data_IF_772417283759
#
_entry.id   IF_772417283759
#
_cell.length_a   1.000
_cell.length_b   1.000
_cell.length_c   1.000
_cell.angle_alpha   90.00
_cell.angle_beta   90.00
_cell.angle_gamma   90.00
#
_symmetry.space_group_name_H-M   'P 1'
#
loop_
_entity.id
_entity.type
_entity.pdbx_description
1 polymer ?
#
# COMPACT_ATOMS: atom_id res chain seq x y z
N UNK A 1 2.31 6.71 -5.42
CA UNK A 1 1.94 5.69 -4.92
C UNK A 1 0.20 5.08 -4.82
N UNK A 2 -0.57 6.14 -4.44
CA UNK A 2 -1.62 6.10 -4.33
C UNK A 2 -2.49 5.35 -5.45
N UNK A 3 -2.34 6.37 -6.88
CA UNK A 3 -2.53 5.57 -8.01
C UNK A 3 -2.27 4.29 -8.93
N UNK A 4 -0.60 4.24 -8.41
CA UNK A 4 -0.33 2.59 -8.54
C UNK A 4 -0.82 1.37 -7.43
N UNK A 5 -1.15 1.63 -5.88
CA UNK A 5 -1.61 0.76 -5.41
C UNK A 5 -3.56 0.34 -5.50
N UNK A 6 -4.06 1.66 -6.19
CA UNK A 6 -5.12 1.28 -6.96
C UNK A 6 -5.28 0.18 -8.34
N UNK A 7 -4.21 0.51 -9.09
CA UNK A 7 -4.18 -0.72 -10.26
C UNK A 7 -3.90 -1.85 -10.25
N UNK A 8 -2.66 -2.12 -8.69
CA UNK A 8 -2.26 -3.10 -8.23
C UNK A 8 -3.45 -4.37 -7.82
N UNK A 9 -4.79 -3.17 -6.96
CA UNK A 9 -5.54 -4.16 -6.74
C UNK A 9 -6.66 -3.92 -7.66
N UNK A 10 -6.36 -3.71 -8.29
CA UNK A 10 -7.76 -3.61 -9.28
C UNK A 10 -7.26 -4.79 -10.37
N UNK A 11 -5.98 -5.32 -10.71
CA UNK A 11 -5.54 -6.38 -11.25
C UNK A 11 -5.58 -7.60 -10.14
N UNK A 12 -5.28 -7.77 -8.96
CA UNK A 12 -5.53 -8.50 -7.58
C UNK A 12 -6.96 -9.06 -7.91
N UNK A 13 -7.62 -8.16 -8.08
CA UNK A 13 -9.29 -8.61 -8.09
C UNK A 13 -9.73 -9.27 -9.48
N UNK A 14 -8.82 -9.28 -10.25
CA UNK A 14 -8.78 -9.78 -11.47
C UNK A 14 -8.25 -11.01 -11.43
N UNK A 15 -6.90 -11.16 -10.36
CA UNK A 15 -6.22 -12.51 -10.40
C UNK A 15 -7.14 -13.43 -9.69
N UNK A 16 -7.71 -12.68 -8.48
CA UNK A 16 -8.32 -13.82 -7.95
C UNK A 16 -9.57 -14.29 -7.98
N UNK A 17 -10.46 -13.59 -9.52
CA UNK A 17 -11.54 -13.78 -10.17
C UNK A 17 -12.53 -12.98 -9.67
N UNK A 18 -12.31 -12.25 -8.27
CA UNK A 18 -13.06 -11.65 -7.89
C UNK A 18 -13.92 -10.29 -8.44
N UNK A 19 -13.60 -9.98 -9.93
CA UNK A 19 -13.92 -9.00 -10.72
C UNK A 19 -15.71 -8.88 -10.97
N UNK A 20 -16.66 -10.33 -10.92
CA UNK A 20 -17.85 -10.27 -10.84
C UNK A 20 -18.54 -9.86 -9.47
N UNK A 21 -18.29 -9.40 -8.98
CA UNK A 21 -18.71 -9.02 -7.55
C UNK A 21 -19.40 -7.47 -7.75
N UNK A 22 -20.75 -7.50 -7.12
CA UNK A 22 -21.09 -6.44 -7.14
C UNK A 22 -20.64 -5.47 -6.89
N UNK A 23 -21.13 -3.97 -7.11
CA UNK A 23 -20.10 -3.22 -7.43
C UNK A 23 -20.19 -2.05 -6.19
N UNK A 24 -21.16 -2.23 -5.63
CA UNK A 24 -20.88 -1.75 -3.95
C UNK A 24 -20.00 -2.10 -2.92
N UNK A 25 -20.08 -3.84 -3.28
CA UNK A 25 -19.15 -4.70 -2.61
C UNK A 25 -17.89 -4.30 -3.07
N UNK A 26 -17.19 -4.39 -4.28
CA UNK A 26 -16.28 -4.34 -4.49
C UNK A 26 -15.65 -2.65 -4.34
N UNK A 27 -16.18 -2.13 -4.04
CA UNK A 27 -16.05 -0.33 -3.92
C UNK A 27 -15.29 -0.45 -2.41
N UNK A 28 -16.29 -1.50 -1.55
CA UNK A 28 -16.43 -1.78 -0.24
C UNK A 28 -14.88 -2.39 0.07
N UNK A 29 -14.43 -3.58 -0.67
CA UNK A 29 -13.62 -4.53 -0.59
C UNK A 29 -12.58 -3.96 -0.73
N UNK A 30 -12.17 -3.20 -2.07
CA UNK A 30 -10.49 -2.82 -2.89
C UNK A 30 -10.62 -1.61 -1.40
N UNK A 31 -11.81 -0.79 -0.79
CA UNK A 31 -11.35 -0.08 0.36
C UNK A 31 -10.58 -0.64 1.28
N UNK A 32 -11.00 -1.74 1.60
CA UNK A 32 -10.45 -2.46 2.78
C UNK A 32 -8.46 -3.31 2.31
N UNK A 33 -8.65 -3.52 1.14
CA UNK A 33 -7.64 -3.95 0.98
C UNK A 33 -6.52 -2.71 0.76
N UNK A 34 -6.94 -1.29 0.17
CA UNK A 34 -6.09 -0.24 0.55
C UNK A 34 -5.64 -0.25 1.85
N UNK A 35 -6.38 -0.28 2.34
CA UNK A 35 -6.13 0.32 4.18
C UNK A 35 -5.17 -0.97 4.51
N UNK A 36 -5.24 -2.09 4.13
CA UNK A 36 -3.55 -3.47 4.62
C UNK A 36 -2.49 -2.87 3.80
N UNK A 37 -2.59 -2.79 2.65
CA UNK A 37 -1.48 -2.28 2.30
C UNK A 37 -0.63 -1.18 2.38
N UNK A 38 -1.69 -0.36 2.46
CA UNK A 38 -0.89 1.14 3.25
C UNK A 38 -0.72 1.15 4.53
N UNK A 39 -1.11 0.14 5.29
CA UNK A 39 -0.54 -0.23 6.77
C UNK A 39 0.42 -1.39 6.50
N UNK A 40 1.12 -2.38 5.35
CA UNK A 40 1.99 -2.32 5.36
C UNK A 40 3.62 -1.97 5.16
N UNK A 41 2.61 -0.87 3.99
CA UNK A 41 3.97 0.22 3.13
C UNK A 41 4.04 1.23 4.66
N UNK A 42 3.27 1.23 5.57
CA UNK A 42 3.53 2.23 6.96
C UNK A 42 4.62 1.24 7.94
N UNK A 43 4.11 0.07 7.73
CA UNK A 43 5.13 -0.73 8.50
C UNK A 43 6.50 -1.20 8.05
N UNK A 44 6.81 -1.40 6.43
CA UNK A 44 8.04 -1.02 5.84
C UNK A 44 8.55 0.10 6.26
N UNK A 45 7.88 1.45 6.07
CA UNK A 45 8.55 2.48 6.55
C UNK A 45 8.87 2.83 7.35
N UNK A 46 8.51 2.12 8.48
CA UNK A 46 9.14 2.14 10.47
C UNK A 46 10.09 0.96 10.45
N UNK A 47 10.42 0.36 9.81
CA UNK A 47 11.39 -0.84 9.66
C UNK A 47 12.76 -0.22 9.33
N UNK A 48 12.48 0.71 8.50
CA UNK A 48 13.63 1.27 7.20
C UNK A 48 13.95 2.86 7.67
N UNK A 49 12.81 3.19 8.27
CA UNK A 49 13.91 4.61 8.62
C UNK A 49 14.00 4.39 9.78
N UNK A 50 15.23 5.73 9.61
CA UNK A 50 16.05 5.77 10.90
C UNK A 50 15.01 6.96 11.83
N UNK A 51 15.60 6.46 13.72
CA UNK A 51 14.91 6.67 14.34
C UNK A 51 14.26 8.37 14.52
N UNK A 52 15.39 8.88 13.90
CA UNK A 52 15.22 10.87 13.83
C UNK A 52 13.99 11.32 12.93
N UNK A 53 14.04 10.12 11.71
CA UNK A 53 12.80 10.21 10.62
C UNK A 53 11.38 10.09 11.17
N UNK A 54 11.37 9.34 12.10
CA UNK A 54 10.14 8.68 12.63
C UNK A 54 9.18 9.55 13.02
N UNK A 55 9.88 10.91 14.01
CA UNK A 55 8.94 12.47 13.81
C UNK A 55 8.25 12.54 12.83
N UNK A 56 9.01 12.89 11.62
CA UNK A 56 8.84 14.03 10.80
C UNK A 56 7.79 13.02 9.53
N UNK A 57 7.66 11.43 9.61
CA UNK A 57 6.99 10.67 9.24
C UNK A 57 5.55 10.37 9.79
N UNK A 58 4.99 10.78 10.86
CA UNK A 58 4.04 10.76 11.47
C UNK A 58 3.29 12.40 11.43
N UNK A 59 4.38 12.96 11.47
CA UNK A 59 3.82 14.74 11.12
C UNK A 59 3.28 14.64 9.70
N UNK A 60 3.70 13.92 8.88
CA UNK A 60 3.26 13.79 7.23
C UNK A 60 2.15 13.23 7.31
N UNK A 61 1.79 11.89 8.31
CA UNK A 61 0.54 11.01 8.17
C UNK A 61 -0.68 11.99 8.91
N UNK A 62 -0.62 12.48 9.08
CA UNK A 62 -1.54 13.86 10.23
C UNK A 62 -1.76 14.98 9.05
N UNK A 63 -1.45 14.61 7.86
CA UNK A 63 -1.78 15.94 7.04
C UNK A 63 -3.21 15.26 6.16
N UNK A 64 -4.26 16.13 5.91
CA UNK A 64 -5.15 15.83 5.17
C UNK A 64 -5.14 14.62 3.86
N UNK A 65 -4.12 15.32 3.18
CA UNK A 65 -3.67 14.99 1.40
C UNK A 65 -2.32 14.65 1.98
N UNK A 66 -2.03 14.19 2.83
CA UNK A 66 -0.54 13.45 3.26
C UNK A 66 0.15 12.30 2.07
N UNK A 67 -0.65 11.50 0.36
CA UNK A 67 -0.47 10.44 0.45
C UNK A 67 0.82 11.16 -0.71
N UNK A 68 0.91 12.21 -1.58
CA UNK A 68 2.00 12.98 -2.14
C UNK A 68 3.39 13.39 -1.53
N UNK A 69 2.79 13.90 -0.33
CA UNK A 69 3.88 13.84 0.66
C UNK A 69 5.01 13.08 0.96
N UNK A 70 4.05 12.01 1.70
CA UNK A 70 4.57 10.63 1.94
C UNK A 70 5.29 9.68 1.03
N UNK A 71 5.02 9.65 0.06
CA UNK A 71 6.13 9.18 -1.23
C UNK A 71 6.84 9.86 -1.27
N UNK A 72 6.99 10.74 -1.89
CA UNK A 72 8.12 11.79 -1.91
C UNK A 72 9.42 11.32 -0.64
N UNK A 73 8.82 11.68 0.52
CA UNK A 73 9.70 11.43 1.61
C UNK A 73 10.00 10.34 1.86
N UNK A 74 9.17 8.75 1.39
CA UNK A 74 9.73 7.85 1.70
C UNK A 74 10.36 7.61 0.23
N UNK A 75 10.63 7.87 -0.80
CA UNK A 75 11.53 7.91 -2.05
C UNK A 75 12.96 8.57 -1.21
N UNK A 76 13.05 9.55 -0.71
CA UNK A 76 13.80 9.98 -0.25
C UNK A 76 15.23 9.58 1.05
N UNK A 77 14.25 9.32 2.12
CA UNK A 77 14.88 8.56 3.00
C UNK A 77 14.94 7.09 3.17
N UNK A 78 14.36 6.75 1.95
CA UNK A 78 14.46 4.91 2.25
C UNK A 78 15.54 4.35 0.70
N UNK A 79 16.49 4.16 0.99
CA UNK A 79 17.29 3.72 -0.21
C UNK A 79 16.87 2.64 -0.98
N UNK A 80 16.18 2.86 -2.33
CA UNK A 80 15.62 1.82 -3.12
C UNK A 80 14.30 1.41 -2.52
N UNK A 81 13.22 2.86 -2.06
CA UNK A 81 12.25 2.34 -1.78
C UNK A 81 11.12 1.98 -2.55
N UNK A 82 11.42 1.81 -3.97
CA UNK A 82 10.33 1.45 -5.10
C UNK A 82 10.55 -0.31 -4.84
N UNK A 83 11.86 -0.48 -5.17
CA UNK A 83 12.03 -2.09 -5.06
C UNK A 83 11.31 -2.59 -4.10
N UNK A 84 11.76 -2.00 -3.15
CA UNK A 84 10.87 -2.73 -2.06
C UNK A 84 9.51 -3.00 -1.46
N UNK A 85 8.76 -1.36 -1.99
CA UNK A 85 7.69 -1.28 -2.31
C UNK A 85 7.00 -2.75 -2.75
N UNK A 86 7.52 -2.66 -4.27
CA UNK A 86 7.15 -3.74 -5.31
C UNK A 86 7.08 -5.04 -4.30
N UNK A 87 8.40 -5.69 -3.60
CA UNK A 87 8.00 -6.88 -3.33
C UNK A 87 7.20 -6.72 -1.88
N UNK A 88 6.55 -5.72 -1.38
CA UNK A 88 5.67 -5.64 -0.45
C UNK A 88 4.52 -5.87 -1.21
N UNK A 89 4.25 -5.52 -2.50
CA UNK A 89 3.20 -6.06 -3.39
C UNK A 89 3.09 -6.74 -3.81
N UNK A 90 4.27 -7.82 -4.37
CA UNK A 90 4.31 -8.89 -4.45
C UNK A 90 4.04 -10.21 -3.27
N UNK A 91 4.40 -9.96 -2.12
CA UNK A 91 4.37 -10.72 -0.73
C UNK A 91 2.54 -10.07 -0.61
N UNK A 92 2.23 -9.53 -0.79
CA UNK A 92 0.85 -9.45 -0.41
C UNK A 92 -0.06 -9.76 -1.34
N UNK A 93 0.04 -10.12 -2.52
CA UNK A 93 -0.60 -10.69 -3.79
C UNK A 93 -0.46 -12.32 -3.45
N UNK A 94 0.94 -12.52 -3.36
CA UNK A 94 1.03 -13.95 -2.97
C UNK A 94 0.07 -14.59 -1.58
N UNK A 95 0.24 -14.01 -0.89
CA UNK A 95 -0.39 -14.08 0.49
C UNK A 95 -2.07 -14.32 0.26
N UNK A 96 -2.21 -12.86 -0.43
CA UNK A 96 -3.75 -13.06 -1.04
C UNK A 96 -4.26 -13.86 -1.57
N UNK A 97 -3.52 -14.18 -2.86
CA UNK A 97 -4.37 -15.43 -4.38
C UNK A 97 -4.24 -16.47 -3.21
N UNK A 98 -3.41 -17.01 -2.19
CA UNK A 98 -3.51 -18.30 -1.22
C UNK A 98 -4.53 -18.15 -0.45
N UNK A 99 -4.82 -16.94 0.06
CA UNK A 99 -5.94 -17.16 0.92
C UNK A 99 -7.48 -17.15 0.68
N UNK A 100 -7.74 -16.95 -0.71
CA UNK A 100 -8.76 -17.16 -1.51
C UNK A 100 -9.17 -18.19 -2.75
N UNK A 101 -7.90 -18.52 -2.27
CA UNK A 101 -8.15 -20.90 -2.80
C UNK A 101 -9.02 -21.51 -1.89
#
# INVERSE_FOLDING_TARGET
>A
MKEQIVEFLEQLMEDAELHHLPQDFRARYLQQLRTLVEERVGILALKELHEEHVKEFREILEQEEYHQALEQFLRERIPGFQDKLVGVLEEFREQFLESVK
#
